data_IF_174439923865
#
_entry.id   IF_174439923865
#
_cell.length_a   1.000
_cell.length_b   1.000
_cell.length_c   1.000
_cell.angle_alpha   90.00
_cell.angle_beta   90.00
_cell.angle_gamma   90.00
#
_symmetry.space_group_name_H-M   'P 1'
#
loop_
_entity.id
_entity.type
_entity.pdbx_description
1 polymer ?
#
# COMPACT_ATOMS: atom_id res chain seq x y z
N UNK A 1 19.58 17.02 -26.34
CA UNK A 1 18.82 17.67 -25.14
C UNK A 1 19.38 16.77 -23.74
N UNK A 2 19.87 18.06 -23.15
CA UNK A 2 20.85 17.51 -22.54
C UNK A 2 19.82 16.92 -20.85
N UNK A 3 19.54 14.98 -20.98
CA UNK A 3 18.81 14.33 -19.63
C UNK A 3 19.53 15.06 -18.20
N UNK A 4 18.41 15.91 -17.70
CA UNK A 4 18.90 16.35 -16.38
C UNK A 4 18.78 15.27 -15.06
N UNK A 5 20.28 15.26 -14.47
CA UNK A 5 20.48 14.18 -13.80
C UNK A 5 19.74 14.13 -12.51
N UNK A 6 19.06 15.02 -11.98
CA UNK A 6 18.03 15.17 -10.96
C UNK A 6 16.51 15.07 -11.55
N UNK A 7 15.58 14.94 -10.77
CA UNK A 7 14.21 14.94 -10.43
C UNK A 7 13.83 15.91 -9.54
N UNK A 8 12.76 16.47 -9.81
CA UNK A 8 11.44 16.82 -8.63
C UNK A 8 10.35 16.87 -8.56
N UNK A 9 10.15 16.73 -7.45
CA UNK A 9 8.62 16.53 -6.70
C UNK A 9 8.46 17.27 -5.80
N UNK A 10 7.03 18.14 -5.76
CA UNK A 10 6.68 18.57 -4.55
C UNK A 10 5.30 17.65 -3.91
N UNK A 11 5.55 17.89 -2.54
CA UNK A 11 4.38 16.46 -2.01
C UNK A 11 2.95 16.89 -2.50
N UNK A 12 2.48 18.25 -2.80
CA UNK A 12 1.39 18.33 -3.40
C UNK A 12 0.89 18.09 -4.70
N UNK A 13 2.22 17.95 -5.57
CA UNK A 13 1.84 17.42 -6.83
C UNK A 13 2.08 15.96 -7.33
N UNK A 14 2.16 15.31 -5.97
CA UNK A 14 2.51 14.13 -5.82
C UNK A 14 0.35 12.82 -6.01
N UNK A 15 0.54 12.03 -6.87
CA UNK A 15 -0.73 11.08 -6.87
C UNK A 15 -1.42 11.02 -5.54
N UNK A 16 -2.55 10.75 -4.88
CA UNK A 16 -2.95 11.04 -4.06
C UNK A 16 -4.00 9.24 -3.87
N UNK A 17 -3.44 8.56 -3.22
CA UNK A 17 -4.49 7.08 -3.09
C UNK A 17 -5.03 6.89 -1.82
N UNK A 18 -6.41 6.66 -1.96
CA UNK A 18 -6.67 6.68 -0.46
C UNK A 18 -6.93 4.82 -0.12
N UNK A 19 -5.93 4.61 0.53
CA UNK A 19 -5.64 3.69 1.48
C UNK A 19 -6.75 2.66 1.93
N UNK A 20 -7.12 3.23 2.60
CA UNK A 20 -8.40 2.77 3.54
C UNK A 20 -9.34 3.81 3.17
N UNK A 21 -10.67 3.04 4.05
CA UNK A 21 -11.98 4.56 3.58
C UNK A 21 -11.53 5.19 5.20
N UNK A 22 -10.89 5.26 5.98
CA UNK A 22 -10.63 6.07 7.27
C UNK A 22 -9.82 7.32 7.18
N UNK A 23 -9.50 7.70 5.45
CA UNK A 23 -9.24 8.78 5.51
C UNK A 23 -7.40 9.13 5.05
N UNK A 24 -6.13 7.17 5.39
CA UNK A 24 -4.94 7.70 4.77
C UNK A 24 -4.75 7.90 3.42
N UNK A 25 -3.97 8.66 3.25
CA UNK A 25 -3.75 9.06 1.51
C UNK A 25 -2.54 8.67 1.55
N UNK A 26 -1.98 7.73 0.84
CA UNK A 26 -1.08 7.29 0.27
C UNK A 26 0.06 8.05 -1.27
N UNK A 27 1.02 8.68 -0.96
CA UNK A 27 1.67 9.46 -1.74
C UNK A 27 2.92 8.33 -2.24
N UNK A 28 2.79 8.10 -3.54
CA UNK A 28 4.29 7.18 -4.49
C UNK A 28 5.62 7.92 -4.13
N UNK A 29 5.73 8.49 -3.31
CA UNK A 29 7.35 9.27 -3.64
C UNK A 29 8.57 8.63 -4.35
N UNK A 30 8.43 7.61 -4.01
CA UNK A 30 9.82 6.15 -4.20
C UNK A 30 9.73 6.14 -6.12
N UNK A 31 8.18 5.49 -6.31
CA UNK A 31 7.54 5.47 -7.72
C UNK A 31 7.87 6.74 -8.45
N UNK A 32 7.10 7.43 -8.34
CA UNK A 32 7.28 9.04 -9.01
C UNK A 32 8.75 9.74 -9.40
N UNK A 33 9.57 9.07 -8.58
CA UNK A 33 10.61 9.87 -8.38
C UNK A 33 12.15 8.34 -9.01
N UNK A 34 11.77 7.71 -9.32
CA UNK A 34 12.41 6.65 -10.13
C UNK A 34 13.27 5.50 -9.01
N UNK A 35 13.14 6.00 -7.81
CA UNK A 35 13.98 5.79 -6.32
C UNK A 35 14.18 3.82 -7.23
N UNK A 36 15.56 3.37 -6.81
CA UNK A 36 15.57 1.79 -7.03
C UNK A 36 16.39 0.95 -5.58
N UNK A 37 16.71 2.01 -4.85
CA UNK A 37 17.90 1.79 -4.04
C UNK A 37 17.46 1.46 -2.12
N UNK A 38 16.04 1.94 -2.09
CA UNK A 38 15.25 2.35 -0.75
C UNK A 38 13.71 2.42 -1.05
N UNK A 39 13.02 2.31 0.19
CA UNK A 39 11.77 2.74 -0.20
C UNK A 39 11.62 3.63 0.61
N UNK A 40 10.44 5.02 -0.40
CA UNK A 40 9.86 6.01 0.55
C UNK A 40 8.69 6.05 -0.30
N UNK A 41 7.53 6.49 0.98
CA UNK A 41 6.45 7.39 0.24
C UNK A 41 5.89 8.10 1.26
N UNK A 42 4.86 9.18 1.08
CA UNK A 42 4.62 9.82 1.85
C UNK A 42 2.86 9.63 2.25
N UNK A 43 2.52 9.80 3.61
CA UNK A 43 1.12 9.21 3.96
C UNK A 43 0.77 10.56 4.57
N UNK A 44 -0.51 11.13 4.19
CA UNK A 44 -0.95 12.53 4.69
C UNK A 44 -2.55 12.26 5.36
N UNK A 45 -2.96 12.58 6.14
CA UNK A 45 -4.17 12.49 6.98
C UNK A 45 -4.82 13.82 6.78
N UNK A 46 -6.15 14.27 6.18
CA UNK A 46 -6.71 15.50 6.00
C UNK A 46 -7.41 16.22 7.29
N UNK A 47 -7.33 15.08 8.11
CA UNK A 47 -8.36 15.41 9.34
C UNK A 47 -7.45 14.84 10.68
N UNK A 48 -7.38 15.66 11.90
CA UNK A 48 -7.06 15.04 13.07
C UNK A 48 -7.45 13.77 13.73
N UNK A 49 -7.55 13.07 14.04
CA UNK A 49 -8.16 11.64 14.68
C UNK A 49 -7.97 10.51 13.44
N UNK A 50 -7.36 11.22 12.37
CA UNK A 50 -7.07 9.88 10.81
C UNK A 50 -6.05 9.02 11.36
N UNK A 51 -6.09 8.11 10.51
CA UNK A 51 -4.29 6.92 10.85
C UNK A 51 -3.21 7.87 9.26
N UNK A 52 -2.33 8.19 10.05
CA UNK A 52 -1.55 8.67 9.31
C UNK A 52 -0.22 7.39 8.58
N UNK A 53 0.29 6.51 9.42
CA UNK A 53 0.95 5.40 9.36
C UNK A 53 -0.03 4.12 9.95
N UNK A 54 -0.35 2.93 9.08
CA UNK A 54 -0.58 1.71 9.60
C UNK A 54 0.39 1.12 10.21
N UNK A 55 -0.96 0.50 11.77
CA UNK A 55 -0.60 -0.14 12.76
C UNK A 55 0.17 -1.65 11.95
N UNK A 56 1.70 -1.58 12.14
CA UNK A 56 2.03 -2.99 11.24
C UNK A 56 3.92 -3.39 12.30
N UNK A 57 4.38 -4.07 11.51
CA UNK A 57 5.88 -5.03 12.11
C UNK A 57 6.34 -5.45 10.62
N UNK A 58 7.85 -5.00 10.39
CA UNK A 58 7.98 -5.30 9.83
C UNK A 58 8.77 -6.65 10.40
N UNK A 59 8.43 -8.19 9.37
CA UNK A 59 8.93 -9.46 10.07
C UNK A 59 10.11 -9.63 9.06
N UNK A 60 10.60 -9.00 7.59
CA UNK A 60 11.06 -9.40 6.78
C UNK A 60 13.25 -8.58 7.42
N UNK A 61 13.09 -7.58 8.32
CA UNK A 61 14.58 -6.77 8.90
C UNK A 61 14.50 -5.53 7.74
N UNK A 62 13.12 -5.35 7.82
CA UNK A 62 13.35 -3.95 7.05
C UNK A 62 13.61 -2.91 8.57
N UNK A 63 14.75 -2.02 8.46
CA UNK A 63 14.69 -0.65 8.84
C UNK A 63 13.70 0.35 8.65
N UNK A 64 12.96 1.07 9.41
CA UNK A 64 12.17 2.16 8.62
C UNK A 64 12.47 3.45 9.69
N UNK A 65 12.47 4.54 8.68
CA UNK A 65 12.47 5.79 9.09
C UNK A 65 11.55 6.62 8.96
N UNK A 66 10.86 7.08 9.94
CA UNK A 66 9.31 8.08 9.79
C UNK A 66 9.77 9.88 9.87
N UNK A 67 9.66 10.63 8.96
CA UNK A 67 9.94 12.06 9.03
C UNK A 67 8.77 12.57 9.40
N UNK A 68 8.08 13.45 10.37
CA UNK A 68 6.59 14.68 9.91
C UNK A 68 7.64 15.61 10.01
N UNK A 69 6.53 15.21 8.47
CA UNK A 69 7.22 16.98 7.56
C UNK A 69 6.18 18.15 7.74
N UNK A 70 4.67 17.76 8.24
CA UNK A 70 3.86 18.63 9.00
C UNK A 70 2.96 18.19 9.47
N UNK A 71 2.10 19.24 10.37
CA UNK A 71 1.19 18.86 11.39
C UNK A 71 1.82 18.20 12.38
N UNK A 72 1.46 17.10 13.41
CA UNK A 72 1.83 16.37 14.42
C UNK A 72 0.44 15.00 14.81
N UNK A 73 1.54 13.88 15.10
CA UNK A 73 1.59 12.70 15.11
C UNK A 73 2.00 12.22 16.34
N UNK A 74 0.76 11.26 16.83
CA UNK A 74 0.71 10.18 17.97
C UNK A 74 1.29 9.14 17.30
N UNK A 75 2.66 8.61 17.42
CA UNK A 75 2.87 7.46 17.26
C UNK A 75 2.92 6.51 18.33
N UNK A 76 2.34 5.13 18.02
CA UNK A 76 2.46 3.93 18.94
C UNK A 76 3.53 2.88 18.56
N UNK A 77 5.07 2.82 19.40
CA UNK A 77 5.97 2.05 19.38
C UNK A 77 5.61 1.04 20.27
N UNK A 78 5.64 -0.44 19.74
CA UNK A 78 5.58 -1.29 20.75
C UNK A 78 4.11 -1.10 21.81
N UNK A 79 4.20 -1.04 23.04
CA UNK A 79 3.26 -0.10 24.33
C UNK A 79 3.60 0.84 24.66
N UNK A 80 4.08 2.06 23.69
CA UNK A 80 4.74 3.30 24.23
C UNK A 80 3.72 4.27 23.23
N UNK A 81 3.48 5.14 23.40
CA UNK A 81 2.80 6.35 22.98
C UNK A 81 4.09 7.74 22.77
N UNK A 82 4.33 7.97 21.54
CA UNK A 82 5.21 9.26 21.54
C UNK A 82 4.33 10.10 20.45
N UNK A 83 4.59 11.54 20.89
CA UNK A 83 4.01 12.53 20.78
C UNK A 83 5.01 13.25 19.83
N UNK A 84 4.93 13.61 18.28
CA UNK A 84 5.78 13.62 17.57
C UNK A 84 5.19 14.94 16.31
N UNK A 85 5.46 15.97 16.62
CA UNK A 85 5.27 17.20 16.14
C UNK A 85 6.31 17.67 14.70
N UNK A 86 5.65 18.33 13.63
CA UNK A 86 6.83 18.33 12.63
C UNK A 86 8.15 18.96 12.91
N UNK A 87 8.99 17.86 12.11
CA UNK A 87 10.73 18.13 12.23
C UNK A 87 11.24 16.94 13.57
N UNK A 88 10.29 15.74 13.68
CA UNK A 88 10.31 14.96 14.64
C UNK A 88 11.04 13.53 13.42
N UNK A 89 11.86 12.96 13.76
CA UNK A 89 12.29 11.83 13.56
C UNK A 89 12.12 10.48 14.05
N UNK A 90 11.40 9.50 13.71
CA UNK A 90 11.12 8.22 14.36
C UNK A 90 11.68 6.94 13.88
N UNK A 91 12.85 6.22 14.22
CA UNK A 91 13.23 5.12 13.69
C UNK A 91 12.70 3.89 14.42
N UNK A 92 12.42 3.21 14.09
CA UNK A 92 11.80 1.51 14.07
C UNK A 92 12.88 0.39 14.10
N UNK A 93 13.03 -0.30 14.77
CA UNK A 93 13.98 -1.46 14.63
C UNK A 93 12.88 -2.28 14.05
N UNK A 94 13.70 -3.50 12.96
CA UNK A 94 12.85 -4.38 12.83
C UNK A 94 12.29 -4.75 13.85
N UNK A 95 10.81 -5.34 13.68
CA UNK A 95 9.80 -6.40 14.44
C UNK A 95 9.41 -5.67 15.72
N UNK A 96 9.69 -3.97 15.59
CA UNK A 96 8.96 -3.03 16.52
C UNK A 96 7.62 -3.02 15.60
N UNK A 97 6.28 -3.11 16.57
CA UNK A 97 4.56 -2.84 16.22
C UNK A 97 5.11 -1.32 15.95
N UNK A 98 4.74 -0.56 15.38
CA UNK A 98 4.32 0.79 14.68
C UNK A 98 2.98 1.22 14.06
N UNK A 99 2.65 2.46 14.59
CA UNK A 99 1.41 2.78 13.83
C UNK A 99 1.27 4.68 13.99
N UNK A 100 0.92 5.40 13.49
CA UNK A 100 0.46 6.33 13.93
C UNK A 100 -0.95 7.05 13.59
N UNK A 101 -1.46 7.68 14.82
CA UNK A 101 -2.75 8.95 14.26
C UNK A 101 -2.26 10.18 14.61
N UNK A 102 -2.72 10.63 13.05
CA UNK A 102 -2.87 12.28 12.89
C UNK A 102 -3.39 12.68 14.14
N UNK A 103 -2.52 13.69 14.74
CA UNK A 103 -3.23 15.05 15.91
C UNK A 103 -3.71 16.13 15.32
N UNK A 104 -3.26 16.49 14.17
CA UNK A 104 -3.65 17.61 13.65
C UNK A 104 -4.10 17.41 12.29
N UNK A 105 -5.05 18.34 11.99
CA UNK A 105 -5.32 18.34 10.23
C UNK A 105 -3.80 18.54 9.20
N UNK A 106 -4.15 17.69 8.20
CA UNK A 106 -2.61 18.09 7.26
C UNK A 106 -1.69 17.44 7.36
N UNK A 107 -1.76 16.34 8.68
CA UNK A 107 -0.40 16.00 9.15
C UNK A 107 0.22 14.59 8.22
N UNK A 108 1.53 15.21 7.83
CA UNK A 108 2.39 14.41 6.54
C UNK A 108 3.80 13.83 6.82
N UNK A 109 3.51 12.89 7.01
CA UNK A 109 4.85 11.93 7.27
C UNK A 109 5.06 10.72 6.03
N UNK A 110 6.58 11.17 6.18
CA UNK A 110 7.07 10.24 5.05
C UNK A 110 8.15 9.23 5.54
N UNK A 111 7.73 8.22 4.97
CA UNK A 111 8.64 7.23 5.40
C UNK A 111 9.43 6.30 4.21
N UNK A 112 10.75 5.84 5.11
CA UNK A 112 11.83 5.88 4.17
C UNK A 112 12.19 4.24 4.98
N UNK A 113 12.15 2.92 3.70
CA UNK A 113 12.53 1.36 4.33
C UNK A 113 13.59 0.93 3.48
N UNK A 114 14.79 0.38 4.26
CA UNK A 114 15.39 -0.83 3.42
C UNK A 114 15.67 -1.56 4.16
N UNK A 115 16.00 -2.79 3.63
CA UNK A 115 17.24 -3.46 4.62
C UNK A 115 18.83 -4.06 4.78
N UNK A 116 19.15 -3.67 5.72
CA UNK A 116 20.43 -3.39 5.81
C UNK A 116 21.53 -4.64 5.14
N UNK A 117 22.38 -4.00 4.23
CA UNK A 117 23.05 -5.34 3.37
C UNK A 117 22.74 -5.85 2.37
N UNK A 118 21.18 -5.49 2.41
CA UNK A 118 20.72 -6.16 0.84
C UNK A 118 20.02 -5.33 0.20
N UNK A 119 19.90 -5.50 -1.57
CA UNK A 119 19.31 -4.77 -2.39
C UNK A 119 18.21 -4.32 -2.34
N UNK A 120 17.62 -3.59 -2.56
CA UNK A 120 15.96 -2.92 -2.59
C UNK A 120 15.37 -3.91 -3.84
N UNK A 121 14.28 -4.44 -3.41
CA UNK A 121 13.55 -5.11 -4.39
C UNK A 121 12.34 -4.25 -4.27
N UNK A 122 11.41 -3.39 -5.42
CA UNK A 122 10.52 -2.83 -5.36
C UNK A 122 9.09 -3.91 -4.74
N UNK A 123 8.69 -3.62 -3.98
CA UNK A 123 7.39 -4.63 -3.88
C UNK A 123 6.26 -4.73 -4.61
N UNK A 124 5.84 -5.64 -4.86
CA UNK A 124 4.70 -6.06 -5.72
C UNK A 124 3.47 -5.36 -5.17
N UNK A 125 3.20 -4.98 -3.66
CA UNK A 125 2.06 -4.33 -3.19
C UNK A 125 2.00 -3.04 -3.31
N UNK A 126 3.14 -2.22 -4.14
CA UNK A 126 3.23 -0.87 -4.49
C UNK A 126 2.25 -0.56 -5.77
N UNK A 127 2.59 -1.55 -6.50
CA UNK A 127 1.53 -1.70 -7.71
C UNK A 127 0.19 -1.70 -7.60
N UNK A 128 0.12 -3.15 -6.31
CA UNK A 128 -1.38 -3.00 -6.42
C UNK A 128 -2.09 -1.92 -5.30
N UNK A 129 -1.60 -0.95 -4.27
CA UNK A 129 -1.99 0.04 -3.97
C UNK A 129 -2.10 0.83 -4.87
N UNK A 130 -1.46 0.74 -5.74
CA UNK A 130 -1.77 2.17 -7.13
C UNK A 130 -3.33 1.35 -7.92
N UNK A 131 -2.91 0.29 -8.36
CA UNK A 131 -4.46 -0.26 -8.89
C UNK A 131 -5.38 0.09 -7.81
N UNK A 132 -5.78 -0.23 -6.41
CA UNK A 132 -6.92 -0.22 -5.59
C UNK A 132 -7.28 1.66 -5.43
N UNK A 133 -5.78 2.28 -5.16
CA UNK A 133 -5.69 3.61 -5.38
C UNK A 133 -6.68 4.17 -6.55
N UNK A 134 -6.52 3.85 -7.68
CA UNK A 134 -6.80 4.08 -9.02
C UNK A 134 -8.34 4.14 -9.07
N UNK A 135 -8.57 2.54 -8.34
CA UNK A 135 -10.14 2.39 -8.60
C UNK A 135 -10.87 3.37 -7.58
N UNK A 136 -10.68 3.64 -6.21
CA UNK A 136 -11.53 4.31 -5.39
C UNK A 136 -11.61 6.00 -6.28
N UNK A 137 -10.48 6.06 -6.85
CA UNK A 137 -10.49 7.46 -7.59
C UNK A 137 -11.41 7.46 -9.02
N UNK A 138 -12.28 6.28 -9.00
CA UNK A 138 -12.91 6.21 -10.60
C UNK A 138 -12.29 5.61 -11.70
N UNK A 139 -11.21 5.61 -11.36
CA UNK A 139 -10.42 4.92 -12.42
C UNK A 139 -9.83 3.71 -13.05
N UNK A 140 -10.64 3.10 -13.22
CA UNK A 140 -11.08 1.91 -13.13
C UNK A 140 -9.79 1.14 -14.42
N UNK A 141 -9.71 1.69 -15.72
CA UNK A 141 -9.07 1.13 -16.47
C UNK A 141 -7.39 1.65 -16.34
N UNK A 142 -6.83 2.52 -15.63
CA UNK A 142 -5.61 2.33 -14.78
C UNK A 142 -5.08 1.57 -13.74
N UNK A 143 -6.33 1.46 -12.98
CA UNK A 143 -6.01 0.33 -12.27
C UNK A 143 -5.81 -1.17 -12.13
N UNK A 144 -6.95 -1.66 -13.69
CA UNK A 144 -5.99 -2.86 -13.93
C UNK A 144 -5.06 -2.89 -14.82
N UNK A 145 -4.46 -1.86 -15.49
CA UNK A 145 -2.82 -1.28 -15.62
C UNK A 145 -1.86 -1.76 -14.85
N UNK A 146 -2.26 -1.46 -13.66
CA UNK A 146 -1.24 -1.07 -12.33
C UNK A 146 -1.37 -2.70 -11.72
N UNK A 147 -2.72 -2.89 -12.07
CA UNK A 147 -3.18 -4.94 -11.10
C UNK A 147 -1.92 -5.70 -12.54
N UNK A 148 -1.92 -5.62 -14.00
CA UNK A 148 -1.26 -6.38 -14.63
C UNK A 148 0.27 -6.05 -14.12
N UNK A 149 0.58 -5.16 -13.78
CA UNK A 149 1.84 -4.70 -13.52
C UNK A 149 2.25 -5.35 -12.33
N UNK A 150 1.65 -5.59 -11.48
CA UNK A 150 1.94 -6.23 -9.87
C UNK A 150 1.98 -7.48 -10.40
N UNK A 151 0.92 -7.77 -11.34
CA UNK A 151 0.97 -9.60 -11.56
C UNK A 151 2.44 -9.86 -12.48
N UNK A 152 2.87 -9.12 -13.55
CA UNK A 152 3.67 -9.48 -14.23
C UNK A 152 4.98 -9.44 -13.79
N UNK A 153 5.19 -8.49 -12.33
CA UNK A 153 6.32 -7.98 -11.23
C UNK A 153 6.88 -9.69 -11.15
N UNK A 154 5.71 -10.63 -10.62
CA UNK A 154 5.57 -11.53 -9.44
C UNK A 154 4.46 -12.77 -10.33
N UNK A 155 5.18 -13.00 -10.93
CA UNK A 155 3.94 -14.26 -11.69
C UNK A 155 3.55 -15.34 -11.11
N UNK A 156 4.50 -15.75 -9.99
CA UNK A 156 4.28 -17.53 -9.51
C UNK A 156 3.56 -16.64 -7.46
N UNK A 157 3.64 -15.13 -7.54
CA UNK A 157 3.05 -15.37 -6.64
C UNK A 157 1.63 -15.15 -6.62
N UNK A 158 0.87 -15.98 -5.26
CA UNK A 158 -0.42 -16.07 -5.37
C UNK A 158 -1.48 -14.60 -5.02
N UNK A 159 -0.75 -13.91 -4.23
CA UNK A 159 -1.55 -12.73 -3.75
C UNK A 159 -1.45 -11.71 -4.73
N UNK A 160 -0.71 -11.00 -6.27
CA UNK A 160 -0.93 -10.36 -7.28
C UNK A 160 -2.28 -10.97 -7.74
N UNK A 161 -2.41 -12.40 -7.85
CA UNK A 161 -4.04 -13.21 -8.93
C UNK A 161 -5.25 -12.66 -7.81
N UNK A 162 -4.75 -13.05 -6.18
CA UNK A 162 -5.60 -12.98 -5.59
C UNK A 162 -6.08 -11.39 -5.00
N UNK A 163 -5.43 -10.32 -5.22
CA UNK A 163 -5.86 -8.81 -4.99
C UNK A 163 -6.63 -8.68 -6.70
N UNK A 164 -6.32 -9.14 -7.75
CA UNK A 164 -6.81 -8.83 -9.31
C UNK A 164 -8.48 -9.59 -9.04
N UNK A 165 -8.63 -10.52 -8.15
CA UNK A 165 -9.79 -10.96 -8.39
C UNK A 165 -10.31 -10.28 -7.11
N UNK A 166 -9.75 -9.56 -6.05
CA UNK A 166 -10.70 -8.22 -5.30
C UNK A 166 -11.32 -7.38 -6.14
N UNK A 167 -10.04 -7.14 -6.94
CA UNK A 167 -10.13 -5.89 -8.12
C UNK A 167 -11.23 -5.62 -8.85
N UNK A 168 -11.59 -7.22 -10.00
CA UNK A 168 -12.41 -7.31 -10.54
C UNK A 168 -13.53 -7.60 -9.81
N UNK A 169 -13.72 -8.41 -8.54
CA UNK A 169 -14.93 -8.28 -7.60
C UNK A 169 -15.81 -7.29 -7.02
N UNK A 170 -15.05 -6.14 -6.88
CA UNK A 170 -14.99 -4.54 -6.77
C UNK A 170 -15.70 -4.12 -7.70
N UNK A 171 -15.09 -4.55 -9.17
CA UNK A 171 -16.08 -3.45 -10.61
C UNK A 171 -16.91 -4.57 -11.41
N UNK A 172 -17.54 -5.53 -10.38
CA UNK A 172 -18.74 -6.52 -10.57
C UNK A 172 -18.19 -7.06 -11.97
N UNK A 173 -16.91 -7.28 -12.13
CA UNK A 173 -16.50 -8.66 -13.61
C UNK A 173 -16.39 -9.54 -12.89
N UNK A 174 -17.46 -10.40 -12.47
CA UNK A 174 -17.55 -11.82 -12.03
C UNK A 174 -16.82 -12.88 -13.10
N UNK A 175 -16.74 -13.12 -13.90
CA UNK A 175 -16.03 -13.77 -14.98
C UNK A 175 -14.66 -13.49 -14.64
N UNK A 176 -13.70 -12.33 -15.09
CA UNK A 176 -12.59 -12.32 -14.52
C UNK A 176 -12.21 -12.13 -12.90
N UNK A 177 -12.88 -11.83 -12.02
CA UNK A 177 -12.95 -12.14 -10.80
C UNK A 177 -12.64 -13.37 -10.02
N UNK A 178 -13.15 -14.46 -11.18
CA UNK A 178 -13.56 -15.65 -10.81
C UNK A 178 -11.78 -17.00 -11.42
N UNK A 179 -11.55 -16.38 -12.69
CA UNK A 179 -10.53 -16.60 -13.37
C UNK A 179 -9.71 -16.09 -12.52
N UNK A 180 -8.97 -14.94 -11.82
CA UNK A 180 -7.73 -14.71 -10.96
C UNK A 180 -8.02 -15.36 -9.65
N UNK A 181 -9.57 -15.54 -8.90
CA UNK A 181 -9.22 -16.22 -7.99
C UNK A 181 -8.64 -17.49 -8.37
N UNK A 182 -9.00 -18.73 -9.40
CA UNK A 182 -8.81 -20.05 -9.28
C UNK A 182 -7.53 -20.17 -9.82
N UNK A 183 -6.68 -19.32 -10.29
CA UNK A 183 -5.41 -18.99 -10.44
C UNK A 183 -4.81 -18.41 -9.10
N UNK A 184 -5.30 -17.64 -8.31
CA UNK A 184 -4.90 -17.33 -6.90
C UNK A 184 -4.36 -18.87 -6.44
N UNK A 185 -5.48 -20.04 -6.41
CA UNK A 185 -6.05 -20.74 -5.61
C UNK A 185 -5.31 -22.11 -6.31
N UNK A 186 -4.54 -22.15 -7.28
CA UNK A 186 -3.75 -23.24 -8.00
C UNK A 186 -2.40 -22.40 -7.55
N UNK A 187 -1.78 -21.40 -7.52
CA UNK A 187 -0.71 -20.99 -6.80
C UNK A 187 -0.67 -21.40 -5.49
N UNK A 188 -1.78 -21.47 -4.82
CA UNK A 188 -1.12 -21.22 -3.32
C UNK A 188 -2.71 -21.81 -2.96
N UNK A 189 -3.40 -22.84 -2.28
CA UNK A 189 -4.41 -23.35 -1.74
C UNK A 189 -4.81 -22.37 -0.52
N UNK A 190 -4.13 -21.80 -0.13
CA UNK A 190 -4.62 -20.71 0.96
C UNK A 190 -5.64 -19.52 0.72
N UNK A 191 -5.29 -19.18 -0.79
CA UNK A 191 -6.13 -18.35 -1.30
C UNK A 191 -7.52 -18.70 -1.32
N UNK A 192 -7.79 -19.95 -1.13
CA UNK A 192 -9.34 -20.12 -1.24
C UNK A 192 -9.82 -19.61 0.80
N UNK A 193 -9.17 -19.97 1.67
CA UNK A 193 -9.42 -19.87 3.14
C UNK A 193 -9.62 -18.13 2.96
N UNK A 194 -8.78 -17.22 2.36
CA UNK A 194 -9.02 -16.30 2.16
C UNK A 194 -10.16 -15.63 1.41
N UNK A 195 -10.43 -16.23 0.60
CA UNK A 195 -11.49 -15.64 -0.50
C UNK A 195 -13.00 -16.32 0.12
N UNK A 196 -12.99 -16.64 1.35
CA UNK A 196 -14.32 -17.22 2.30
C UNK A 196 -14.40 -16.17 3.05
N UNK A 197 -13.61 -15.47 3.28
CA UNK A 197 -13.47 -14.46 4.31
C UNK A 197 -13.59 -13.04 4.03
N UNK A 198 -13.44 -13.14 2.85
CA UNK A 198 -12.98 -11.14 2.52
C UNK A 198 -14.37 -11.11 1.77
N UNK A 199 -15.07 -9.79 2.23
CA UNK A 199 -16.29 -9.18 1.61
C UNK A 199 -16.26 -8.48 0.34
N UNK A 200 -15.04 -8.29 -0.22
CA UNK A 200 -15.45 -8.27 -1.89
C UNK A 200 -15.75 -9.10 -2.26
N UNK A 201 -15.67 -10.61 -1.84
CA UNK A 201 -16.54 -11.68 -2.65
C UNK A 201 -18.32 -11.76 -2.22
N UNK A 202 -18.39 -11.39 -1.33
CA UNK A 202 -20.09 -11.72 -1.06
C UNK A 202 -20.80 -11.72 -2.23
N UNK A 203 -20.96 -10.69 -3.21
CA UNK A 203 -21.84 -11.33 -3.91
C UNK A 203 -21.64 -11.93 -5.01
N UNK A 204 -20.51 -12.89 -4.92
CA UNK A 204 -19.68 -13.72 -5.81
C UNK A 204 -20.31 -15.13 -5.04
N UNK A 205 -20.56 -15.22 -3.56
CA UNK A 205 -20.25 -16.93 -3.40
C UNK A 205 -21.59 -17.20 -3.81
N UNK A 206 -22.33 -17.17 -4.06
CA UNK A 206 -23.92 -17.30 -4.28
C UNK A 206 -23.61 -18.20 -5.94
N UNK A 207 -22.61 -17.90 -6.70
CA UNK A 207 -22.26 -18.33 -8.21
C UNK A 207 -21.63 -19.37 -8.32
N UNK A 208 -21.94 -20.34 -9.34
CA UNK A 208 -21.85 -22.12 -9.40
C UNK A 208 -20.49 -21.94 -9.94
N UNK A 209 -19.98 -20.69 -10.08
CA UNK A 209 -18.50 -20.97 -10.84
C UNK A 209 -17.33 -20.76 -9.49
N UNK A 210 -18.05 -19.83 -8.79
CA UNK A 210 -16.95 -19.66 -7.72
C UNK A 210 -16.67 -20.46 -7.38
N UNK A 211 -14.98 -20.71 -6.90
CA UNK A 211 -14.13 -21.63 -6.72
C UNK A 211 -13.80 -22.14 -5.38
N UNK A 212 -14.83 -21.82 -4.56
CA UNK A 212 -14.70 -21.96 -2.93
C UNK A 212 -15.76 -22.69 -2.40
#
# INVERSE_FOLDING_TARGET
MSEKAYELAHIDELDRFPVDDEGLLWRPVRRRLGITAFGTNAYTAEKGDERVVEEHHEQDGAEELYFVASGRATFTLGDEEIDAPAGTFIYAEPGTKRGAIASEPKTTVVAFGARPGVPHEISAWEEIFVAFGHLRNGNEEEGRKAMAAAIAAKPDAWQGQFNAACFEALTKNSDAAIEHLRRAIELDPRAAEYAQKDTDFDWLRDDPEFPV
#
